data_IF_439720070481
#
_entry.id   IF_439720070481
#
_cell.length_a   1.000
_cell.length_b   1.000
_cell.length_c   1.000
_cell.angle_alpha   90.00
_cell.angle_beta   90.00
_cell.angle_gamma   90.00
#
_symmetry.space_group_name_H-M   'P 1'
#
loop_
_entity.id
_entity.type
_entity.pdbx_description
1 polymer ?
#
# COMPACT_ATOMS: atom_id res chain seq x y z
N UNK A 1 17.88 -7.34 -11.23
CA UNK A 1 17.92 -8.31 -10.45
C UNK A 1 17.26 -8.02 -8.99
N UNK A 2 18.02 -6.98 -8.47
CA UNK A 2 16.96 -6.30 -7.56
C UNK A 2 15.66 -6.35 -6.98
N UNK A 3 15.72 -5.03 -8.53
CA UNK A 3 14.46 -4.47 -9.44
C UNK A 3 13.27 -5.53 -8.87
N UNK A 4 13.35 -7.02 -9.62
CA UNK A 4 12.22 -8.09 -9.35
C UNK A 4 11.70 -8.31 -8.08
N UNK A 5 12.82 -8.71 -7.11
CA UNK A 5 12.63 -9.08 -5.72
C UNK A 5 11.62 -7.96 -5.34
N UNK A 6 12.25 -6.73 -5.16
CA UNK A 6 11.48 -5.72 -4.92
C UNK A 6 10.45 -5.49 -5.13
N UNK A 7 9.89 -5.63 -6.37
CA UNK A 7 8.47 -6.02 -7.19
C UNK A 7 7.51 -6.92 -6.46
N UNK A 8 8.58 -7.94 -6.43
CA UNK A 8 7.52 -9.27 -5.67
C UNK A 8 7.25 -8.79 -4.56
N UNK A 9 8.06 -8.05 -3.78
CA UNK A 9 8.00 -7.79 -2.38
C UNK A 9 6.42 -7.00 -1.76
N UNK A 10 6.78 -6.08 -2.77
CA UNK A 10 5.52 -5.10 -2.72
C UNK A 10 4.55 -5.42 -3.24
N UNK A 11 4.64 -6.25 -3.95
CA UNK A 11 2.91 -7.00 -4.37
C UNK A 11 2.28 -7.72 -3.41
N UNK A 12 3.34 -8.60 -3.04
CA UNK A 12 3.08 -9.58 -1.57
C UNK A 12 2.67 -8.14 -0.57
N UNK A 13 3.49 -7.62 -0.02
CA UNK A 13 2.66 -6.95 0.73
C UNK A 13 1.21 -6.24 0.30
N UNK A 14 1.04 -5.62 -0.96
CA UNK A 14 -0.06 -5.33 -1.11
C UNK A 14 -1.32 -6.26 -1.01
N UNK A 15 -1.30 -7.48 -1.40
CA UNK A 15 -1.70 -8.84 -1.70
C UNK A 15 -2.13 -9.26 -0.15
N UNK A 16 -0.95 -8.76 0.72
CA UNK A 16 -1.65 -9.56 2.39
C UNK A 16 -2.29 -8.46 2.96
N UNK A 17 -2.33 -6.87 2.73
CA UNK A 17 -2.81 -5.56 3.04
C UNK A 17 -4.33 -5.96 3.04
N UNK A 18 -4.48 -6.04 1.69
CA UNK A 18 -5.91 -6.19 0.92
C UNK A 18 -6.75 -7.44 1.62
N UNK A 19 -5.77 -8.70 1.51
CA UNK A 19 -6.52 -9.63 2.43
C UNK A 19 -7.20 -9.42 3.95
N UNK A 20 -6.54 -8.79 4.93
CA UNK A 20 -6.09 -8.55 5.74
C UNK A 20 -7.68 -7.56 6.09
N UNK A 21 -7.26 -6.60 4.60
CA UNK A 21 -8.60 -5.21 5.15
C UNK A 21 -10.10 -5.58 4.60
N UNK A 22 -9.87 -6.71 3.59
CA UNK A 22 -11.41 -7.05 3.24
C UNK A 22 -12.49 -7.34 3.61
N UNK A 23 -12.73 -7.30 5.03
CA UNK A 23 -13.69 -7.10 6.18
C UNK A 23 -14.20 -5.89 6.31
N UNK A 24 -13.12 -4.72 6.23
CA UNK A 24 -13.41 -3.63 6.89
C UNK A 24 -13.35 -2.18 6.26
N UNK A 25 -14.32 -1.55 6.08
CA UNK A 25 -14.42 -0.51 5.37
C UNK A 25 -12.88 0.91 5.85
N UNK A 26 -13.18 0.93 7.12
CA UNK A 26 -12.16 1.86 7.98
C UNK A 26 -10.58 1.20 7.96
N UNK A 27 -10.59 -0.34 7.81
CA UNK A 27 -9.36 -1.04 7.90
C UNK A 27 -8.56 -0.62 6.49
N UNK A 28 -9.64 -0.60 5.39
CA UNK A 28 -9.36 -0.56 4.31
C UNK A 28 -8.23 0.99 3.79
N UNK A 29 -9.47 1.84 4.39
CA UNK A 29 -8.91 2.98 4.68
C UNK A 29 -7.78 3.74 4.89
N UNK A 30 -7.64 3.51 6.32
CA UNK A 30 -6.39 3.01 7.19
C UNK A 30 -5.45 2.34 6.28
N UNK A 31 -4.86 1.28 5.80
CA UNK A 31 -3.73 0.27 5.10
C UNK A 31 -3.68 1.06 3.95
N UNK A 32 -4.26 1.48 3.34
CA UNK A 32 -4.16 2.54 2.15
C UNK A 32 -3.40 3.46 2.71
N UNK A 33 -3.76 4.33 3.40
CA UNK A 33 -3.12 5.44 4.00
C UNK A 33 -1.67 5.45 4.16
N UNK A 34 -1.12 3.96 4.99
CA UNK A 34 -0.25 3.49 5.72
C UNK A 34 0.37 2.95 4.67
N UNK A 35 0.45 2.31 3.94
CA UNK A 35 1.26 2.20 2.63
C UNK A 35 1.42 3.54 1.76
N UNK A 36 0.73 4.55 1.45
CA UNK A 36 1.40 5.79 1.01
C UNK A 36 2.07 6.31 1.92
N UNK A 37 2.04 6.52 3.27
CA UNK A 37 3.24 7.22 4.25
C UNK A 37 4.34 6.36 4.09
N UNK A 38 4.48 4.80 4.14
CA UNK A 38 5.28 3.79 3.92
C UNK A 38 6.07 3.97 2.65
N UNK A 39 5.34 4.55 1.58
CA UNK A 39 6.01 4.94 -0.17
C UNK A 39 6.96 5.81 0.34
N UNK A 40 6.52 7.25 1.25
CA UNK A 40 7.11 7.98 1.32
C UNK A 40 8.30 8.48 1.94
N UNK A 41 8.36 7.69 3.37
CA UNK A 41 9.27 7.50 3.80
C UNK A 41 10.51 6.45 3.77
N UNK A 42 9.68 5.01 3.14
CA UNK A 42 10.93 3.79 2.53
C UNK A 42 11.93 4.60 1.84
N UNK A 43 11.55 5.43 0.99
CA UNK A 43 12.73 6.45 -0.03
C UNK A 43 14.01 6.49 0.54
N UNK A 44 14.15 7.74 1.54
CA UNK A 44 14.97 8.30 2.10
C UNK A 44 15.76 7.33 2.87
N UNK A 45 15.09 6.56 3.83
CA UNK A 45 15.57 5.69 5.00
C UNK A 45 16.00 4.35 4.21
N UNK A 46 15.94 4.09 2.70
CA UNK A 46 16.45 3.16 2.23
C UNK A 46 17.82 3.60 1.11
N UNK A 47 17.48 4.73 0.52
CA UNK A 47 18.22 5.30 -0.29
C UNK A 47 19.90 5.07 0.14
N UNK A 48 20.52 5.69 1.42
CA UNK A 48 21.85 5.16 1.77
C UNK A 48 22.40 3.82 1.50
N UNK A 49 21.08 2.91 2.09
CA UNK A 49 21.60 1.50 2.12
C UNK A 49 21.79 0.89 0.66
N UNK A 50 20.90 0.45 -0.01
CA UNK A 50 20.54 0.25 -1.67
C UNK A 50 21.49 1.10 -2.33
N UNK A 51 21.32 2.73 -2.41
CA UNK A 51 22.23 3.28 -3.00
C UNK A 51 23.68 3.40 -3.25
N UNK A 52 24.56 2.73 -1.72
CA UNK A 52 25.72 2.30 -1.68
C UNK A 52 26.38 1.00 -1.85
N UNK A 53 25.51 -0.30 -1.81
CA UNK A 53 25.45 -1.04 -2.13
C UNK A 53 25.36 -1.35 -4.01
N UNK A 54 24.43 -0.82 -4.25
CA UNK A 54 24.32 -1.00 -6.31
C UNK A 54 23.96 0.57 -6.53
N UNK A 55 24.70 1.69 -6.24
CA UNK A 55 24.94 2.76 -6.82
C UNK A 55 23.55 3.13 -7.86
N UNK A 56 23.47 3.70 -8.91
CA UNK A 56 22.27 3.77 -10.33
C UNK A 56 21.00 2.53 -9.75
N UNK A 57 21.62 1.21 -9.93
CA UNK A 57 20.82 -0.11 -10.21
C UNK A 57 19.97 0.24 -9.20
N UNK A 58 20.75 0.27 -7.72
CA UNK A 58 19.65 0.18 -6.27
C UNK A 58 18.84 2.08 -6.54
N UNK A 59 19.13 3.00 -6.47
CA UNK A 59 18.42 3.61 -6.35
C UNK A 59 17.25 3.76 -7.36
N UNK A 60 17.29 3.70 -8.70
CA UNK A 60 16.24 3.65 -9.49
C UNK A 60 15.11 2.09 -9.20
N UNK A 61 15.74 1.12 -9.03
CA UNK A 61 14.71 -0.04 -7.93
C UNK A 61 13.98 0.04 -6.96
N UNK A 62 14.39 1.11 -6.08
CA UNK A 62 13.93 1.72 -4.75
C UNK A 62 12.65 2.88 -5.64
N UNK A 63 12.83 3.21 -6.50
CA UNK A 63 12.17 4.69 -7.12
C UNK A 63 11.05 3.76 -7.48
N UNK A 64 11.22 2.48 -8.24
CA UNK A 64 9.77 1.38 -9.11
C UNK A 64 9.25 0.93 -7.77
N UNK A 65 9.94 0.41 -6.91
CA UNK A 65 9.27 -0.31 -5.22
C UNK A 65 8.76 0.99 -4.81
N UNK A 66 8.99 2.36 -4.66
CA UNK A 66 7.92 3.33 -3.49
C UNK A 66 7.02 3.34 -4.99
N UNK A 67 6.72 3.99 -6.14
CA UNK A 67 5.85 4.02 -7.05
C UNK A 67 4.80 3.04 -7.22
N UNK A 68 5.50 1.63 -7.10
CA UNK A 68 4.28 0.41 -6.90
C UNK A 68 3.39 0.09 -5.96
N UNK A 69 4.12 0.81 -4.17
CA UNK A 69 3.54 0.58 -3.28
C UNK A 69 2.71 2.18 -3.48
N UNK A 70 2.83 3.35 -3.58
CA UNK A 70 2.27 4.05 -3.84
C UNK A 70 0.88 4.19 -4.47
N UNK A 71 1.03 3.33 -5.50
CA UNK A 71 -0.06 2.76 -7.07
C UNK A 71 -1.29 2.10 -5.83
N UNK A 72 -0.41 1.29 -5.59
CA UNK A 72 -0.82 -0.10 -5.00
C UNK A 72 -2.14 0.96 -3.17
N UNK A 73 -1.29 1.70 -2.74
CA UNK A 73 -2.05 2.83 -1.68
C UNK A 73 -3.22 2.94 -1.69
N UNK A 74 -2.89 3.84 -3.23
CA UNK A 74 -3.94 4.96 -3.84
C UNK A 74 -5.29 3.44 -4.22
N UNK A 75 -4.95 2.54 -4.95
CA UNK A 75 -5.82 1.81 -5.05
C UNK A 75 -6.71 1.15 -4.15
N UNK A 76 -6.00 0.46 -3.10
CA UNK A 76 -6.64 0.26 -1.68
C UNK A 76 -7.16 1.08 -0.53
N UNK A 77 -7.19 2.90 -1.16
CA UNK A 77 -7.72 3.78 -0.51
C UNK A 77 -8.88 4.26 -1.28
N UNK A 78 -8.74 3.95 -2.95
CA UNK A 78 -10.31 4.17 -3.69
C UNK A 78 -10.96 2.99 -3.66
N UNK A 79 -10.39 1.61 -3.50
CA UNK A 79 -11.30 0.35 -3.43
C UNK A 79 -12.05 0.63 -1.61
N UNK A 80 -11.38 1.10 -0.63
CA UNK A 80 -11.80 1.55 0.63
C UNK A 80 -13.07 2.78 0.35
N UNK A 81 -12.90 3.60 -0.41
CA UNK A 81 -13.68 4.28 -0.49
C UNK A 81 -15.40 3.90 -1.02
N UNK A 82 -15.03 3.05 -1.77
CA UNK A 82 -16.14 2.45 -3.07
C UNK A 82 -16.88 1.60 -1.75
N UNK A 83 -15.79 0.60 -0.94
CA UNK A 83 -16.68 -0.26 -0.18
C UNK A 83 -17.79 0.11 0.58
N UNK A 84 -19.36 -0.52 0.04
CA UNK A 84 -20.40 0.33 0.71
C UNK A 84 -20.31 -0.49 1.96
N UNK A 85 -20.28 0.87 3.21
CA UNK A 85 -20.56 0.31 4.53
C UNK A 85 -22.14 0.31 4.25
N UNK A 86 -21.63 -1.81 4.92
CA UNK A 86 -23.18 -2.65 4.96
C UNK A 86 -23.88 -1.76 6.30
N UNK A 87 -23.63 -0.97 7.00
CA UNK A 87 -23.60 -0.17 8.46
C UNK A 87 -24.69 0.47 8.85
N UNK A 88 -25.06 1.30 7.62
CA UNK A 88 -25.69 2.99 7.26
C UNK A 88 -26.90 2.22 7.10
N UNK A 89 -27.27 1.15 6.60
CA UNK A 89 -28.84 0.74 5.87
C UNK A 89 -29.94 0.03 6.87
N UNK A 90 -29.87 -0.26 8.32
CA UNK A 90 -30.80 -0.79 9.23
C UNK A 90 -31.34 0.09 9.99
N UNK A 91 -31.69 1.10 10.00
CA UNK A 91 -32.82 1.69 10.80
C UNK A 91 -33.81 1.10 11.07
N UNK A 92 -34.17 0.03 11.87
CA UNK A 92 -35.56 -0.69 11.76
C UNK A 92 -36.53 0.21 12.78
N UNK A 93 -37.33 1.18 12.05
CA UNK A 93 -38.54 1.76 12.44
C UNK A 93 -39.45 0.86 12.67
N UNK A 94 -39.16 0.66 14.28
CA UNK A 94 -40.19 -0.21 14.83
C UNK A 94 -41.03 1.03 15.08
N UNK A 95 -42.49 0.53 15.48
CA UNK A 95 -43.89 0.71 16.27
C UNK A 95 -43.88 2.75 15.79
#
# INVERSE_FOLDING_TARGET
MLAIILILIAIFVIGISLWLSKQNKKARITVGLVLIVVSIISYPMLVPILGEWKALEGVASLMVFNLVLLVGGIITLIAGFFTKSLSEGVHPSNN
#
